data_IF_412318964843
#
_entry.id   IF_412318964843
#
_cell.length_a   1.000
_cell.length_b   1.000
_cell.length_c   1.000
_cell.angle_alpha   90.00
_cell.angle_beta   90.00
_cell.angle_gamma   90.00
#
_symmetry.space_group_name_H-M   'P 1'
#
loop_
_entity.id
_entity.type
_entity.pdbx_description
1 polymer ?
#
# COMPACT_ATOMS: atom_id res chain seq x y z
N UNK A 1 11.24 -9.97 28.38
CA UNK A 1 12.41 -10.54 28.48
C UNK A 1 13.90 -9.65 28.08
N UNK A 2 14.92 -10.12 28.79
CA UNK A 2 16.31 -9.29 28.61
C UNK A 2 16.62 -9.24 27.29
N UNK A 3 17.10 -10.58 27.31
CA UNK A 3 17.71 -10.96 25.85
C UNK A 3 17.26 -12.72 25.22
N UNK A 4 16.99 -12.38 23.80
CA UNK A 4 16.64 -13.62 23.15
C UNK A 4 17.72 -14.15 22.43
N UNK A 5 17.79 -15.42 22.36
CA UNK A 5 19.28 -16.39 21.33
C UNK A 5 18.25 -17.20 20.89
N UNK A 6 18.38 -17.19 19.18
CA UNK A 6 17.45 -17.94 18.72
C UNK A 6 18.92 -18.92 18.16
N UNK A 7 19.31 -20.57 18.28
CA UNK A 7 20.27 -21.73 18.23
C UNK A 7 19.48 -22.73 17.36
N UNK A 8 17.74 -22.71 16.96
CA UNK A 8 17.48 -24.05 16.78
C UNK A 8 16.72 -23.02 15.81
N UNK A 9 16.73 -24.23 14.49
CA UNK A 9 16.59 -23.94 13.00
C UNK A 9 15.34 -23.81 12.44
N UNK A 10 13.86 -23.89 13.07
CA UNK A 10 13.03 -23.16 13.00
C UNK A 10 12.13 -22.59 14.68
N UNK A 11 12.14 -21.12 14.85
CA UNK A 11 11.39 -21.10 16.10
C UNK A 11 10.03 -20.24 15.62
N UNK A 12 8.73 -20.94 16.14
CA UNK A 12 7.61 -20.26 15.95
C UNK A 12 7.32 -20.22 17.23
N UNK A 13 7.29 -18.40 17.54
CA UNK A 13 6.33 -18.18 18.47
C UNK A 13 4.56 -18.46 18.97
N UNK A 14 4.73 -18.37 20.54
CA UNK A 14 3.58 -19.23 21.37
C UNK A 14 2.67 -17.94 21.99
N UNK A 15 3.19 -16.51 21.56
CA UNK A 15 2.73 -15.55 22.78
C UNK A 15 3.77 -14.30 21.76
N UNK A 16 3.12 -12.93 22.16
CA UNK A 16 3.84 -11.94 22.40
C UNK A 16 4.84 -11.46 23.31
N UNK A 17 6.09 -11.27 22.64
CA UNK A 17 7.45 -10.55 23.70
C UNK A 17 7.74 -9.10 23.30
N UNK A 18 8.34 -8.87 24.69
CA UNK A 18 9.10 -8.11 24.85
C UNK A 18 10.48 -7.94 24.81
N UNK A 19 11.30 -7.55 24.19
CA UNK A 19 12.84 -7.83 24.02
C UNK A 19 13.74 -6.25 25.10
N UNK A 20 14.12 -6.53 25.51
CA UNK A 20 14.82 -4.92 26.11
C UNK A 20 16.32 -4.60 26.21
N UNK A 21 16.82 -5.91 25.81
CA UNK A 21 18.41 -5.86 25.41
C UNK A 21 18.46 -6.53 24.23
N UNK A 22 19.30 -7.60 23.80
CA UNK A 22 19.25 -8.24 22.53
C UNK A 22 18.34 -9.46 21.94
N UNK A 23 18.53 -9.25 20.43
CA UNK A 23 17.76 -10.25 19.80
C UNK A 23 18.76 -11.01 19.20
N UNK A 24 19.26 -12.35 19.31
CA UNK A 24 20.23 -12.80 18.61
C UNK A 24 19.18 -13.56 17.80
N UNK A 25 19.19 -13.08 16.61
CA UNK A 25 18.88 -14.19 14.92
C UNK A 25 20.01 -14.78 14.37
N UNK A 26 19.96 -15.91 15.14
CA UNK A 26 20.63 -17.51 14.73
C UNK A 26 20.39 -17.77 12.84
N UNK A 27 21.31 -18.61 12.70
CA UNK A 27 21.49 -19.00 10.88
C UNK A 27 20.10 -18.50 10.11
N UNK A 28 19.00 -18.76 11.26
CA UNK A 28 17.71 -19.18 10.93
C UNK A 28 16.39 -18.40 10.91
N UNK A 29 15.37 -19.40 11.16
CA UNK A 29 13.93 -17.91 10.73
C UNK A 29 13.11 -18.10 12.21
N UNK A 30 12.79 -16.70 13.13
CA UNK A 30 11.74 -16.26 13.62
C UNK A 30 10.59 -16.27 13.12
N UNK A 31 9.57 -17.66 13.38
CA UNK A 31 8.32 -16.97 12.75
C UNK A 31 7.22 -16.44 13.68
N UNK A 32 7.02 -15.27 13.70
CA UNK A 32 5.62 -14.49 14.42
C UNK A 32 4.29 -15.01 14.45
N UNK A 33 4.24 -16.24 13.14
CA UNK A 33 2.52 -17.40 13.31
C UNK A 33 3.20 -18.24 14.22
N UNK A 34 2.00 -19.38 14.38
CA UNK A 34 2.04 -20.36 14.97
C UNK A 34 2.54 -20.93 14.00
N UNK A 35 2.67 -22.41 14.28
CA UNK A 35 3.04 -23.76 13.49
C UNK A 35 1.62 -23.59 12.39
N UNK A 36 0.06 -23.45 12.87
CA UNK A 36 -0.39 -23.63 12.28
C UNK A 36 -0.77 -22.19 11.10
N UNK A 37 -0.15 -20.93 11.58
CA UNK A 37 -0.09 -19.80 10.37
C UNK A 37 -1.43 -19.31 11.03
N UNK A 38 -1.98 -19.42 11.91
CA UNK A 38 -3.39 -19.06 12.22
C UNK A 38 -3.72 -17.53 13.58
N UNK A 39 -2.23 -17.13 13.75
CA UNK A 39 -2.19 -16.40 15.10
C UNK A 39 -0.45 -15.76 14.72
N UNK A 40 -0.76 -14.24 14.28
CA UNK A 40 0.24 -13.37 14.28
C UNK A 40 0.50 -12.98 15.63
N UNK A 41 1.89 -13.16 15.91
CA UNK A 41 2.70 -12.63 17.23
C UNK A 41 3.26 -11.02 17.24
N UNK A 42 3.16 -10.71 17.98
CA UNK A 42 4.30 -9.71 18.00
C UNK A 42 5.63 -10.05 18.74
N UNK A 43 6.66 -9.52 18.21
CA UNK A 43 7.97 -8.95 19.02
C UNK A 43 8.17 -7.59 18.69
N UNK A 44 7.82 -7.24 20.14
CA UNK A 44 8.93 -5.37 20.06
C UNK A 44 9.78 -5.37 20.98
N UNK A 45 10.55 -4.70 20.03
CA UNK A 45 12.05 -4.09 20.94
C UNK A 45 12.05 -2.90 21.36
N UNK A 46 12.28 -2.89 22.67
CA UNK A 46 12.37 -1.63 23.63
C UNK A 46 13.24 -0.44 23.11
N UNK A 47 13.12 0.66 23.27
CA UNK A 47 14.13 1.78 22.91
C UNK A 47 15.43 1.53 22.33
N UNK A 48 15.75 0.83 23.29
CA UNK A 48 17.68 0.13 23.65
C UNK A 48 17.62 -1.20 23.06
N UNK A 49 17.24 -2.16 23.01
CA UNK A 49 17.23 -3.12 21.81
C UNK A 49 17.81 -3.09 20.79
N UNK A 50 18.49 -3.92 20.48
CA UNK A 50 19.66 -4.48 19.66
C UNK A 50 19.10 -5.53 18.90
N UNK A 51 19.32 -5.50 17.53
CA UNK A 51 19.08 -7.25 16.35
C UNK A 51 20.35 -7.67 16.17
N UNK A 52 21.22 -8.35 16.34
CA UNK A 52 22.27 -9.26 15.68
C UNK A 52 21.72 -10.64 14.87
N UNK A 53 21.87 -10.32 13.43
CA UNK A 53 22.52 -11.21 12.57
C UNK A 53 23.19 -12.19 12.69
N UNK A 54 23.11 -13.47 12.71
CA UNK A 54 24.25 -14.64 12.33
C UNK A 54 23.77 -15.09 10.66
N UNK A 55 24.42 -15.02 10.03
CA UNK A 55 24.23 -15.44 8.97
C UNK A 55 22.74 -15.38 8.57
N UNK A 56 21.89 -16.12 7.79
CA UNK A 56 20.73 -15.93 7.28
C UNK A 56 19.48 -15.19 8.15
N UNK A 57 19.95 -15.18 9.54
CA UNK A 57 18.92 -15.08 10.65
C UNK A 57 17.34 -14.25 10.07
N UNK A 58 16.52 -14.03 10.33
CA UNK A 58 15.27 -12.90 10.08
C UNK A 58 14.00 -13.35 10.83
N UNK A 59 13.44 -12.31 10.74
CA UNK A 59 11.81 -12.64 11.45
C UNK A 59 10.87 -12.87 10.15
N UNK A 60 10.18 -13.96 10.36
CA UNK A 60 9.33 -14.09 9.24
C UNK A 60 7.69 -13.78 10.13
N UNK A 61 7.53 -12.83 9.61
CA UNK A 61 6.09 -11.78 10.80
C UNK A 61 6.45 -10.23 11.03
N UNK A 62 5.66 -9.99 11.92
CA UNK A 62 5.87 -9.00 12.42
C UNK A 62 6.72 -8.60 13.74
N UNK A 63 7.87 -7.22 13.43
CA UNK A 63 8.66 -6.70 13.89
C UNK A 63 8.28 -5.62 14.98
N UNK A 64 8.31 -5.01 16.03
CA UNK A 64 7.82 -3.70 16.21
C UNK A 64 9.57 -3.18 17.33
N UNK A 65 9.61 -1.80 16.73
CA UNK A 65 10.45 -1.11 17.12
C UNK A 65 10.10 0.24 17.96
N UNK A 66 10.44 0.42 19.22
CA UNK A 66 10.22 1.14 20.25
C UNK A 66 10.71 2.16 19.99
N UNK A 67 11.18 4.01 19.83
CA UNK A 67 11.73 4.92 19.77
C UNK A 67 11.41 6.23 20.74
N UNK A 68 12.59 6.48 21.46
CA UNK A 68 12.33 7.42 21.71
C UNK A 68 12.88 8.96 21.75
N UNK A 69 13.84 8.82 20.44
CA UNK A 69 14.37 9.70 19.77
C UNK A 69 14.76 9.69 18.02
N UNK A 70 15.04 10.63 17.57
CA UNK A 70 16.32 10.02 15.99
C UNK A 70 17.34 8.84 15.95
N UNK A 71 16.89 8.17 15.06
CA UNK A 71 17.64 7.19 15.24
C UNK A 71 17.21 6.23 14.00
N UNK A 72 18.47 5.33 13.66
CA UNK A 72 18.55 4.51 12.72
C UNK A 72 18.39 3.25 12.83
N UNK A 73 17.04 2.13 12.36
CA UNK A 73 17.25 0.79 12.90
C UNK A 73 16.49 0.06 11.44
N UNK A 74 17.28 -1.17 11.01
CA UNK A 74 17.34 -2.03 10.44
C UNK A 74 16.60 -3.02 10.80
N UNK A 75 14.90 -3.00 10.23
CA UNK A 75 14.54 -4.33 10.54
C UNK A 75 14.67 -5.63 9.47
N UNK A 76 14.89 -6.61 10.45
CA UNK A 76 15.97 -7.83 9.68
C UNK A 76 14.39 -8.60 9.06
N UNK A 77 13.23 -8.28 8.48
CA UNK A 77 12.62 -8.67 8.24
C UNK A 77 12.64 -9.72 7.10
N UNK A 78 11.71 -10.92 6.79
CA UNK A 78 11.83 -11.34 5.11
C UNK A 78 10.80 -12.38 5.37
N UNK A 79 10.37 -12.85 4.30
CA UNK A 79 9.30 -14.38 3.80
C UNK A 79 10.19 -15.37 3.76
N UNK A 80 9.46 -16.86 3.86
CA UNK A 80 10.37 -18.07 2.83
C UNK A 80 11.35 -17.74 2.30
N UNK A 81 10.74 -16.97 0.80
CA UNK A 81 11.45 -16.57 0.07
C UNK A 81 12.82 -15.48 -0.02
N UNK A 82 13.11 -14.94 1.06
CA UNK A 82 14.28 -14.25 1.52
C UNK A 82 14.27 -13.51 2.00
N UNK A 83 15.15 -12.97 2.49
CA UNK A 83 15.46 -11.35 3.35
C UNK A 83 15.02 -10.29 2.89
N UNK A 84 14.23 -9.38 3.59
CA UNK A 84 13.81 -8.12 2.73
C UNK A 84 13.71 -7.08 3.48
N UNK A 85 15.07 -6.62 4.25
CA UNK A 85 14.72 -6.15 5.33
C UNK A 85 14.22 -4.41 5.06
N UNK A 86 13.97 -3.57 5.80
CA UNK A 86 13.34 -2.51 5.98
C UNK A 86 13.69 -1.17 6.79
N UNK A 87 15.01 -0.59 6.27
CA UNK A 87 15.82 0.46 7.04
C UNK A 87 15.03 1.66 7.24
N UNK A 88 14.44 1.69 9.06
CA UNK A 88 13.52 3.28 8.86
C UNK A 88 14.86 4.52 9.57
N UNK A 89 15.43 5.38 8.78
CA UNK A 89 16.12 6.44 9.27
C UNK A 89 14.93 6.82 10.37
N UNK A 90 14.71 7.32 11.56
CA UNK A 90 13.97 8.08 11.98
C UNK A 90 14.29 9.52 12.35
N UNK A 91 13.99 10.43 11.90
CA UNK A 91 14.64 12.01 11.90
C UNK A 91 13.45 12.55 13.16
N UNK A 92 12.43 11.88 13.27
CA UNK A 92 11.83 13.25 14.78
C UNK A 92 10.60 11.82 15.08
N UNK A 93 10.94 11.83 16.69
CA UNK A 93 9.70 10.91 16.67
C UNK A 93 9.45 11.41 18.91
N UNK A 94 8.13 11.32 18.85
CA UNK A 94 7.34 11.40 20.11
C UNK A 94 8.19 10.36 20.93
N UNK A 95 8.45 10.59 22.45
CA UNK A 95 8.42 9.52 23.31
C UNK A 95 7.62 9.26 24.30
N UNK A 96 7.01 8.01 24.21
CA UNK A 96 7.61 6.64 23.11
C UNK A 96 6.93 7.06 21.87
N UNK A 97 7.54 6.43 20.85
CA UNK A 97 6.69 5.88 19.36
C UNK A 97 7.44 4.50 19.17
N UNK A 98 6.70 4.05 17.92
CA UNK A 98 6.85 2.65 17.66
C UNK A 98 6.40 2.54 16.12
N UNK A 99 7.26 1.43 14.95
CA UNK A 99 6.94 1.11 13.97
C UNK A 99 6.96 -0.14 14.21
N UNK A 100 5.80 -0.73 13.47
CA UNK A 100 5.58 -2.57 13.38
C UNK A 100 5.83 -2.82 11.89
N UNK A 101 7.22 -3.56 11.33
CA UNK A 101 6.91 -3.89 10.54
C UNK A 101 7.11 -5.26 10.03
N UNK A 102 6.69 -5.90 8.48
CA UNK A 102 6.36 -7.21 8.04
C UNK A 102 6.78 -7.15 6.38
N UNK A 103 7.07 -8.20 6.28
CA UNK A 103 7.96 -8.19 5.21
C UNK A 103 6.78 -9.56 4.28
N UNK A 104 5.78 -9.33 3.54
CA UNK A 104 4.51 -10.31 2.55
C UNK A 104 5.36 -10.60 1.75
N UNK A 105 5.31 -12.16 0.69
CA UNK A 105 5.46 -12.91 -0.52
C UNK A 105 4.34 -12.05 -0.89
N UNK A 106 4.32 -12.10 -2.04
CA UNK A 106 3.43 -12.06 -2.92
C UNK A 106 3.34 -10.32 -3.95
N UNK A 107 2.27 -9.96 -4.53
CA UNK A 107 1.73 -8.71 -4.79
C UNK A 107 1.01 -8.39 -4.15
N UNK A 108 0.98 -6.68 -3.85
CA UNK A 108 -0.24 -6.45 -2.98
C UNK A 108 -1.48 -6.33 -3.63
N UNK A 109 -2.94 -6.89 -2.51
CA UNK A 109 -4.16 -6.88 -3.11
C UNK A 109 -4.67 -6.04 -3.75
N UNK A 110 -4.52 -4.67 -4.04
CA UNK A 110 -4.81 -3.50 -4.47
C UNK A 110 -3.88 -2.78 -5.77
N UNK A 111 -2.59 -3.42 -5.66
CA UNK A 111 -1.98 -3.14 -7.07
C UNK A 111 -2.46 -3.34 -8.41
N UNK A 112 -2.52 -1.86 -8.95
CA UNK A 112 -2.74 -2.28 -10.71
C UNK A 112 -1.83 -1.77 -11.58
N UNK A 113 -1.61 -2.41 -12.04
CA UNK A 113 -1.73 -3.73 -12.68
C UNK A 113 -1.04 -4.47 -12.20
N UNK A 114 -1.35 -5.64 -11.73
CA UNK A 114 -1.53 -6.47 -10.87
C UNK A 114 -0.27 -7.43 -11.58
N UNK A 115 0.44 -8.19 -13.04
CA UNK A 115 1.04 -8.80 -13.50
C UNK A 115 2.67 -7.48 -13.73
N UNK A 116 2.98 -6.75 -13.34
CA UNK A 116 4.04 -5.84 -12.89
C UNK A 116 4.51 -5.38 -12.28
N UNK A 117 3.80 -4.96 -11.19
CA UNK A 117 3.87 -4.71 -9.53
C UNK A 117 4.74 -6.19 -9.07
N UNK A 118 5.54 -5.41 -7.97
CA UNK A 118 6.52 -6.31 -7.24
C UNK A 118 5.56 -7.38 -6.40
N UNK A 119 6.76 -8.25 -6.55
CA UNK A 119 6.19 -9.78 -5.77
C UNK A 119 6.33 -10.00 -4.60
N UNK A 120 6.51 -8.96 -3.91
CA UNK A 120 6.99 -8.29 -2.39
C UNK A 120 6.18 -7.00 -2.21
N UNK A 121 5.75 -7.02 -0.83
CA UNK A 121 5.05 -5.57 -0.42
C UNK A 121 5.67 -5.65 1.39
N UNK A 122 5.26 -4.86 2.20
CA UNK A 122 5.73 -4.71 3.55
C UNK A 122 4.62 -3.51 3.88
N UNK A 123 3.91 -4.21 5.21
CA UNK A 123 3.39 -3.81 5.95
C UNK A 123 4.02 -2.86 7.10
N UNK A 124 3.79 -1.46 7.13
CA UNK A 124 4.42 -0.78 8.07
C UNK A 124 3.34 0.02 9.22
N UNK A 125 3.55 -0.67 10.40
CA UNK A 125 2.27 0.57 10.80
C UNK A 125 3.20 1.25 12.35
N UNK A 126 2.68 2.33 12.36
CA UNK A 126 3.17 3.15 13.33
C UNK A 126 1.87 2.60 14.59
N UNK A 127 2.63 1.87 15.01
CA UNK A 127 1.34 1.72 16.62
C UNK A 127 1.27 2.60 17.84
N UNK A 128 2.19 3.56 17.62
CA UNK A 128 1.96 4.79 18.79
C UNK A 128 3.05 5.66 18.89
N UNK A 129 2.47 6.85 19.44
CA UNK A 129 2.90 8.08 18.89
C UNK A 129 2.95 8.86 17.81
N UNK A 130 3.77 9.76 17.19
CA UNK A 130 4.20 10.58 16.14
C UNK A 130 5.61 10.13 15.67
N UNK A 131 6.27 9.64 14.65
CA UNK A 131 7.12 10.09 14.37
C UNK A 131 7.54 10.38 12.55
N UNK A 132 8.56 10.64 12.21
CA UNK A 132 8.87 10.62 10.75
C UNK A 132 10.12 9.93 10.15
N UNK A 133 10.09 9.71 9.22
CA UNK A 133 11.21 8.57 8.85
C UNK A 133 11.75 8.70 7.46
N UNK A 134 12.88 8.46 7.13
CA UNK A 134 13.55 8.24 5.82
C UNK A 134 13.19 6.37 5.58
N UNK A 135 12.59 6.08 4.97
CA UNK A 135 12.74 4.45 4.76
C UNK A 135 13.59 4.07 3.45
N UNK A 136 14.23 3.16 3.45
CA UNK A 136 14.91 1.89 2.50
C UNK A 136 14.49 0.94 3.01
N UNK A 137 13.68 0.03 1.59
CA UNK A 137 13.19 -1.03 1.39
C UNK A 137 14.18 -1.82 0.56
N UNK A 138 14.34 -3.16 0.77
CA UNK A 138 15.44 -3.76 0.55
C UNK A 138 14.43 -5.13 -0.33
N UNK A 139 14.43 -5.83 -1.61
CA UNK A 139 13.49 -6.36 -2.94
C UNK A 139 14.71 -7.62 -3.19
N UNK A 140 14.29 -8.65 -3.67
CA UNK A 140 15.31 -10.13 -4.23
C UNK A 140 15.08 -9.30 -5.85
N UNK A 141 16.22 -9.90 -6.68
CA UNK A 141 15.95 -9.53 -8.31
C UNK A 141 14.58 -10.49 -8.83
N UNK A 142 14.64 -11.96 -7.94
CA UNK A 142 13.53 -12.86 -8.07
C UNK A 142 12.05 -11.85 -7.67
N UNK A 143 11.81 -11.50 -7.35
CA UNK A 143 10.38 -10.71 -6.94
C UNK A 143 10.06 -9.67 -7.97
N UNK A 144 10.98 -9.13 -8.91
CA UNK A 144 10.32 -8.39 -10.04
C UNK A 144 9.94 -9.42 -11.16
N UNK A 145 8.62 -9.15 -11.10
CA UNK A 145 7.84 -9.80 -12.45
C UNK A 145 8.92 -9.99 -13.81
N UNK A 146 8.79 -11.53 -14.15
CA UNK A 146 9.46 -11.57 -15.93
C UNK A 146 8.42 -10.71 -16.95
N UNK A 147 9.49 -9.88 -17.73
CA UNK A 147 9.50 -8.77 -18.76
C UNK A 147 8.78 -7.66 -18.04
N UNK A 148 9.43 -6.99 -16.61
CA UNK A 148 9.07 -6.07 -15.84
C UNK A 148 10.05 -5.46 -16.47
N UNK A 149 10.06 -3.83 -16.46
CA UNK A 149 11.17 -3.25 -16.94
C UNK A 149 11.33 -2.57 -15.50
N UNK A 150 12.27 -2.90 -14.15
CA UNK A 150 12.44 -2.42 -13.04
C UNK A 150 12.75 -1.02 -12.79
N UNK A 151 13.33 -0.28 -14.01
CA UNK A 151 13.31 0.98 -13.52
C UNK A 151 12.59 1.49 -14.12
N UNK A 152 10.97 1.35 -14.52
CA UNK A 152 9.82 2.19 -14.63
C UNK A 152 9.13 2.01 -13.11
N UNK A 153 9.56 1.14 -12.26
CA UNK A 153 8.84 0.69 -10.93
C UNK A 153 9.65 1.89 -9.97
N UNK A 154 8.14 2.58 -9.31
CA UNK A 154 8.62 3.10 -8.16
C UNK A 154 7.77 2.49 -6.90
N UNK A 155 8.29 3.52 -5.53
CA UNK A 155 7.68 3.18 -4.74
C UNK A 155 6.78 3.72 -4.79
N UNK A 156 5.84 3.22 -4.04
CA UNK A 156 4.36 3.73 -4.05
C UNK A 156 4.20 3.16 -2.67
N UNK A 157 3.03 3.89 -2.13
CA UNK A 157 2.69 3.76 -0.30
C UNK A 157 0.88 3.37 -0.88
N UNK A 158 0.28 2.46 -0.24
CA UNK A 158 -1.54 1.94 -0.71
C UNK A 158 -2.04 2.87 0.78
N UNK A 159 -2.97 4.28 0.87
CA UNK A 159 -3.44 4.68 1.87
C UNK A 159 -5.05 4.66 1.37
N UNK A 160 -5.53 3.38 0.83
CA UNK A 160 -6.82 3.33 0.34
C UNK A 160 -6.78 4.42 -1.05
N UNK A 161 -5.60 4.55 -1.33
CA UNK A 161 -5.34 5.31 -3.04
C UNK A 161 -3.91 4.93 -3.19
N UNK A 162 -3.53 4.88 -4.64
CA UNK A 162 -2.02 4.60 -4.23
C UNK A 162 -1.22 6.44 -4.17
N UNK A 163 -0.42 6.47 -3.19
CA UNK A 163 0.68 7.71 -3.26
C UNK A 163 1.82 7.49 -3.31
N UNK A 164 2.54 8.34 -4.42
CA UNK A 164 3.70 7.72 -4.57
C UNK A 164 4.63 8.96 -3.90
N UNK A 165 5.44 8.39 -2.56
CA UNK A 165 6.60 9.44 -2.16
C UNK A 165 7.86 9.80 -3.11
N UNK A 166 8.11 11.37 -2.65
CA UNK A 166 9.20 11.12 -3.63
C UNK A 166 10.41 10.06 -2.90
N UNK A 167 11.02 9.36 -3.62
CA UNK A 167 11.85 8.28 -3.86
C UNK A 167 12.61 8.05 -4.84
N UNK A 168 13.86 7.01 -4.65
CA UNK A 168 14.56 6.44 -5.49
C UNK A 168 14.59 4.94 -5.56
N UNK A 169 14.91 4.50 -6.70
CA UNK A 169 15.04 3.19 -6.85
C UNK A 169 15.85 2.67 -7.56
N UNK A 170 16.79 1.85 -7.08
CA UNK A 170 18.45 1.54 -7.49
C UNK A 170 18.22 0.17 -7.82
N UNK A 171 18.32 -0.20 -8.88
CA UNK A 171 17.53 -1.65 -9.91
C UNK A 171 18.95 -2.98 -9.32
N UNK A 172 20.48 -2.22 -9.29
CA UNK A 172 21.05 -2.61 -9.65
C UNK A 172 21.37 -3.71 -7.72
N UNK A 173 21.09 -2.73 -6.75
CA UNK A 173 21.11 -3.46 -5.60
C UNK A 173 19.66 -3.51 -4.98
N UNK A 174 18.69 -3.77 -5.76
CA UNK A 174 17.22 -3.98 -5.70
C UNK A 174 16.62 -3.35 -4.29
N UNK A 175 17.36 -1.89 -4.42
CA UNK A 175 16.76 -1.30 -3.16
C UNK A 175 15.43 -0.12 -3.90
N UNK A 176 14.66 0.78 -2.45
CA UNK A 176 13.56 1.67 -2.76
C UNK A 176 13.90 2.47 -1.31
N UNK A 177 14.35 3.67 -1.56
CA UNK A 177 14.27 4.90 -0.63
C UNK A 177 13.13 5.84 -0.68
N UNK A 178 12.65 6.53 -0.04
CA UNK A 178 12.07 7.72 0.61
C UNK A 178 13.11 9.16 0.47
N UNK A 179 12.90 10.14 0.12
CA UNK A 179 13.82 11.26 -0.36
C UNK A 179 14.04 11.91 0.92
N UNK A 180 12.68 12.05 1.03
CA UNK A 180 11.69 12.99 2.35
C UNK A 180 11.14 11.81 3.07
N UNK A 181 11.39 13.10 4.42
CA UNK A 181 10.95 11.84 5.48
C UNK A 181 9.42 11.87 5.20
N UNK A 182 8.99 10.75 5.67
CA UNK A 182 7.20 9.99 5.52
C UNK A 182 6.64 10.28 7.13
N UNK A 183 5.40 10.54 7.08
CA UNK A 183 4.77 10.32 8.45
C UNK A 183 3.62 9.41 8.22
N UNK A 184 3.15 8.83 7.85
CA UNK A 184 2.09 8.16 7.16
C UNK A 184 2.85 6.78 7.06
N UNK A 185 2.19 5.83 7.09
CA UNK A 185 2.82 4.10 7.40
C UNK A 185 1.82 3.12 6.68
N UNK A 186 1.64 2.42 6.12
CA UNK A 186 0.66 1.44 5.57
C UNK A 186 1.49 0.27 4.68
N UNK A 187 0.53 -0.05 3.20
CA UNK A 187 1.80 -0.62 2.54
C UNK A 187 2.02 -0.50 1.92
N UNK A 188 3.30 -0.52 1.37
CA UNK A 188 4.28 -0.14 0.83
C UNK A 188 4.49 -1.37 -0.72
N UNK A 189 5.01 -1.00 -1.59
CA UNK A 189 5.87 -1.72 -2.72
C UNK A 189 6.14 -1.01 -4.35
N UNK A 190 6.39 -1.55 -5.23
CA UNK A 190 7.05 -0.90 -6.39
C UNK A 190 5.93 -1.68 -7.61
N UNK A 191 5.18 -0.52 -8.38
CA UNK A 191 4.80 -0.93 -8.81
C UNK A 191 4.57 0.70 -10.06
N UNK A 192 4.75 0.55 -11.43
CA UNK A 192 5.04 1.84 -12.34
C UNK A 192 4.52 2.35 -11.71
N UNK A 193 4.65 3.37 -12.58
CA UNK A 193 3.35 4.73 -12.15
C UNK A 193 1.89 4.64 -12.57
N UNK A 194 1.31 4.50 -11.33
CA UNK A 194 -0.41 5.03 -11.10
C UNK A 194 -0.07 6.26 -12.16
N UNK A 195 -0.94 6.15 -13.19
CA UNK A 195 -0.71 7.19 -14.15
C UNK A 195 -1.46 8.95 -12.88
N UNK A 196 -0.61 9.72 -12.71
CA UNK A 196 -0.45 10.42 -11.58
C UNK A 196 -1.49 11.21 -12.24
N UNK A 197 -2.56 10.67 -11.24
CA UNK A 197 -3.68 11.15 -11.19
C UNK A 197 -3.85 12.73 -10.90
N UNK A 198 -3.78 13.68 -12.02
CA UNK A 198 -4.05 14.83 -11.68
C UNK A 198 -5.90 14.63 -11.64
N UNK A 199 -6.10 14.90 -10.12
CA UNK A 199 -7.21 15.12 -10.11
C UNK A 199 -8.09 15.72 -11.53
N UNK A 200 -9.33 15.45 -11.66
CA UNK A 200 -10.11 15.62 -13.25
C UNK A 200 -11.51 15.69 -12.64
N UNK A 201 -12.14 17.24 -13.60
CA UNK A 201 -13.39 16.61 -13.31
C UNK A 201 -13.80 15.71 -14.74
N UNK A 202 -15.08 15.23 -14.39
CA UNK A 202 -15.92 14.30 -15.44
C UNK A 202 -17.27 14.94 -15.56
N UNK A 203 -17.95 15.75 -16.65
CA UNK A 203 -19.38 15.73 -16.77
C UNK A 203 -19.99 15.45 -18.00
N UNK A 204 -21.00 15.51 -17.82
CA UNK A 204 -22.51 14.78 -18.64
C UNK A 204 -23.68 15.29 -18.50
N UNK A 205 -24.79 14.77 -19.57
CA UNK A 205 -25.95 15.01 -19.66
C UNK A 205 -26.96 13.42 -19.51
N UNK A 206 -27.74 13.22 -18.30
CA UNK A 206 -28.69 12.13 -18.83
C UNK A 206 -29.70 12.79 -19.99
N UNK A 207 -30.14 11.80 -20.76
CA UNK A 207 -31.66 12.17 -21.25
C UNK A 207 -32.21 10.53 -21.68
N UNK A 208 -33.41 11.06 -21.99
CA UNK A 208 -34.32 9.30 -22.34
C UNK A 208 -34.20 9.31 -23.42
N UNK A 209 -34.60 8.39 -24.38
CA UNK A 209 -34.81 7.54 -25.36
C UNK A 209 -35.14 8.51 -26.58
N UNK A 210 -36.42 9.97 -25.94
CA UNK A 210 -37.19 10.94 -27.19
C UNK A 210 -36.01 11.76 -27.15
N UNK A 211 -34.46 12.17 -26.45
CA UNK A 211 -33.83 12.82 -26.29
C UNK A 211 -34.14 14.08 -24.96
N UNK A 212 -35.65 13.54 -24.76
CA UNK A 212 -35.64 14.98 -23.39
C UNK A 212 -34.39 14.94 -22.20
N UNK A 213 -34.10 15.82 -21.98
CA UNK A 213 -33.19 15.99 -20.44
C UNK A 213 -33.74 15.58 -19.50
N UNK A 214 -33.35 14.76 -18.35
CA UNK A 214 -33.41 13.83 -17.30
C UNK A 214 -32.94 14.64 -15.67
N UNK A 215 -33.82 14.85 -14.95
CA UNK A 215 -33.62 15.92 -13.94
C UNK A 215 -33.79 14.66 -12.79
N UNK A 216 -32.95 14.73 -11.80
CA UNK A 216 -32.82 13.67 -10.44
C UNK A 216 -32.36 12.52 -10.81
N UNK A 217 -31.62 12.10 -12.04
CA UNK A 217 -30.91 10.74 -12.03
C UNK A 217 -29.49 10.80 -11.14
N UNK A 218 -29.67 10.08 -10.42
CA UNK A 218 -28.45 9.29 -10.10
C UNK A 218 -27.22 8.99 -10.40
N UNK A 219 -26.33 9.17 -10.81
CA UNK A 219 -25.19 9.14 -11.50
C UNK A 219 -24.53 8.73 -10.61
N UNK A 220 -23.24 7.44 -11.25
CA UNK A 220 -22.52 6.75 -9.95
C UNK A 220 -21.31 6.46 -11.09
N UNK A 221 -19.86 6.60 -10.54
CA UNK A 221 -18.51 6.74 -11.55
C UNK A 221 -18.44 6.17 -10.45
N UNK A 222 -17.63 4.28 -10.91
CA UNK A 222 -17.21 3.17 -9.70
C UNK A 222 -16.03 3.05 -10.10
N UNK A 223 -15.05 2.90 -9.60
CA UNK A 223 -13.69 2.48 -10.31
C UNK A 223 -13.85 0.74 -10.12
N UNK A 224 -11.98 0.24 -9.91
CA UNK A 224 -12.35 -1.19 -10.21
C UNK A 224 -12.23 -1.66 -8.80
N UNK A 225 -12.01 -0.50 -7.56
CA UNK A 225 -11.45 -0.87 -6.31
C UNK A 225 -12.85 -1.08 -5.21
N UNK A 226 -14.35 -0.41 -5.65
CA UNK A 226 -15.54 -0.23 -5.44
C UNK A 226 -15.47 1.41 -4.47
N UNK A 227 -14.50 2.24 -4.75
CA UNK A 227 -14.65 3.45 -4.67
C UNK A 227 -15.84 4.47 -6.02
N UNK A 228 -16.62 4.85 -5.03
CA UNK A 228 -17.69 5.60 -5.90
C UNK A 228 -17.70 7.06 -5.88
N UNK A 229 -17.71 7.83 -7.05
CA UNK A 229 -18.27 9.15 -7.20
C UNK A 229 -19.52 9.71 -7.27
N UNK A 230 -20.34 10.02 -6.56
CA UNK A 230 -22.02 10.52 -6.95
C UNK A 230 -22.49 11.50 -7.10
N UNK A 231 -23.30 12.07 -8.24
CA UNK A 231 -24.03 13.20 -8.77
C UNK A 231 -25.41 13.13 -8.75
N UNK A 232 -25.97 14.06 -8.92
CA UNK A 232 -27.28 13.94 -9.16
C UNK A 232 -27.48 15.12 -10.21
N UNK A 233 -28.36 14.58 -11.61
CA UNK A 233 -28.49 15.58 -12.81
C UNK A 233 -29.69 16.32 -12.67
N UNK A 234 -29.69 17.85 -13.11
CA UNK A 234 -30.05 19.50 -12.75
C UNK A 234 -31.17 19.20 -14.02
N UNK A 235 -31.82 20.16 -13.64
CA UNK A 235 -33.25 20.58 -14.57
C UNK A 235 -32.81 20.38 -15.78
N UNK A 236 -31.96 20.57 -16.34
CA UNK A 236 -31.63 20.61 -17.72
C UNK A 236 -30.55 18.63 -18.19
N UNK A 237 -30.53 18.26 -16.91
CA UNK A 237 -30.04 17.16 -17.08
C UNK A 237 -28.07 17.11 -17.40
N UNK A 238 -27.73 17.97 -16.93
CA UNK A 238 -26.21 18.05 -16.55
C UNK A 238 -26.02 17.43 -15.46
N UNK A 239 -24.78 16.57 -15.13
CA UNK A 239 -24.07 16.66 -13.91
C UNK A 239 -22.23 16.90 -14.08
N UNK A 240 -21.70 16.75 -13.01
CA UNK A 240 -20.24 16.68 -12.80
C UNK A 240 -19.54 15.92 -11.76
N UNK A 241 -18.77 14.98 -11.75
CA UNK A 241 -18.01 14.87 -10.76
C UNK A 241 -16.91 15.20 -10.26
N UNK A 242 -16.48 15.98 -9.72
CA UNK A 242 -14.97 16.64 -9.44
C UNK A 242 -14.19 15.61 -8.29
N UNK A 243 -12.64 15.75 -8.76
CA UNK A 243 -11.57 15.27 -7.82
C UNK A 243 -11.25 13.41 -8.07
N UNK A 244 -11.85 13.40 -9.40
CA UNK A 244 -11.50 12.00 -10.04
C UNK A 244 -10.30 11.89 -10.57
N UNK A 245 -9.53 10.56 -9.99
CA UNK A 245 -8.32 10.38 -10.09
C UNK A 245 -8.49 10.39 -11.88
N UNK A 246 -7.03 10.65 -12.39
CA UNK A 246 -7.24 10.82 -13.57
C UNK A 246 -6.27 8.89 -13.93
N UNK A 247 -6.39 8.80 -15.19
CA UNK A 247 -5.41 7.20 -15.63
C UNK A 247 -5.85 6.20 -15.55
N UNK A 248 -7.10 5.91 -14.95
CA UNK A 248 -7.88 4.73 -14.50
C UNK A 248 -9.57 4.92 -15.47
N UNK A 249 -9.59 3.39 -15.48
CA UNK A 249 -10.68 3.03 -16.18
C UNK A 249 -12.59 3.01 -15.14
N UNK A 250 -13.15 3.83 -15.15
CA UNK A 250 -14.37 3.42 -13.91
C UNK A 250 -15.69 2.82 -15.16
N UNK A 251 -16.82 2.11 -14.27
CA UNK A 251 -18.15 2.47 -15.07
C UNK A 251 -18.74 3.12 -14.15
N UNK A 252 -19.32 4.05 -15.19
CA UNK A 252 -20.38 4.91 -15.26
C UNK A 252 -21.63 4.25 -15.11
N UNK A 253 -22.81 4.56 -14.19
CA UNK A 253 -24.11 4.52 -14.57
C UNK A 253 -25.05 4.96 -13.82
N UNK A 254 -26.04 4.90 -14.16
CA UNK A 254 -27.22 5.91 -14.31
C UNK A 254 -28.55 5.42 -13.50
N UNK A 255 -29.17 5.93 -12.47
CA UNK A 255 -30.45 5.30 -11.56
C UNK A 255 -31.75 5.98 -11.79
N UNK A 256 -32.52 6.18 -11.88
CA UNK A 256 -33.68 7.02 -11.77
C UNK A 256 -34.95 6.55 -11.87
N UNK A 257 -36.29 6.69 -11.58
CA UNK A 257 -37.32 5.87 -11.11
C UNK A 257 -37.94 5.73 -12.63
N UNK A 258 -38.07 4.62 -13.01
CA UNK A 258 -38.65 4.18 -14.49
C UNK A 258 -38.38 4.42 -15.69
N UNK A 259 -36.81 4.52 -15.62
CA UNK A 259 -35.54 4.46 -16.33
C UNK A 259 -34.28 3.77 -16.19
N UNK A 260 -34.22 3.01 -17.48
CA UNK A 260 -32.96 1.85 -17.22
C UNK A 260 -32.01 2.39 -17.78
N UNK A 261 -30.95 2.53 -17.41
CA UNK A 261 -29.44 3.16 -18.23
C UNK A 261 -28.90 1.48 -18.25
N UNK A 262 -27.93 1.74 -19.71
CA UNK A 262 -26.79 0.27 -19.63
C UNK A 262 -25.27 1.08 -19.05
N UNK A 263 -25.11 0.23 -18.05
CA UNK A 263 -23.48 1.17 -17.51
C UNK A 263 -22.58 1.04 -18.39
N UNK A 264 -21.62 1.93 -18.40
CA UNK A 264 -20.33 1.79 -19.55
C UNK A 264 -19.07 2.12 -18.51
N UNK A 265 -18.15 1.89 -19.51
CA UNK A 265 -16.48 1.74 -18.92
C UNK A 265 -16.61 3.20 -20.12
N UNK A 266 -15.20 3.88 -18.69
CA UNK A 266 -15.23 5.87 -19.76
C UNK A 266 -13.91 5.14 -18.85
N UNK A 267 -12.87 5.54 -19.74
CA UNK A 267 -11.46 5.49 -19.49
C UNK A 267 -11.20 7.56 -19.42
N UNK A 268 -10.29 8.07 -18.37
CA UNK A 268 -10.49 8.91 -17.57
C UNK A 268 -9.04 9.21 -17.75
N UNK A 269 -8.33 9.51 -18.73
CA UNK A 269 -6.89 10.20 -18.65
C UNK A 269 -6.80 11.82 -18.28
N UNK A 270 -7.79 12.85 -18.82
CA UNK A 270 -7.87 14.39 -18.34
C UNK A 270 -9.18 14.43 -18.09
N UNK A 271 -9.46 15.59 -18.09
CA UNK A 271 -10.60 16.38 -18.02
C UNK A 271 -11.98 16.24 -19.09
N UNK A 272 -12.96 15.54 -18.71
CA UNK A 272 -14.04 14.80 -19.39
C UNK A 272 -15.12 15.59 -19.76
N UNK A 273 -15.80 15.97 -20.74
CA UNK A 273 -17.00 16.31 -21.18
C UNK A 273 -18.14 15.61 -21.79
N UNK A 274 -19.28 15.83 -22.03
CA UNK A 274 -19.85 15.14 -22.95
C UNK A 274 -20.09 13.82 -22.86
N UNK A 275 -19.44 13.39 -21.14
CA UNK A 275 -20.15 11.75 -21.22
C UNK A 275 -21.32 11.51 -21.08
N UNK A 276 -22.01 11.16 -21.80
CA UNK A 276 -23.58 10.90 -21.61
C UNK A 276 -24.24 10.08 -21.94
N UNK A 277 -25.07 10.09 -20.66
CA UNK A 277 -26.22 8.90 -20.21
C UNK A 277 -27.25 9.14 -21.07
N UNK A 278 -27.65 7.98 -21.96
CA UNK A 278 -28.93 7.96 -22.65
C UNK A 278 -30.00 6.47 -21.97
N UNK A 279 -31.03 6.57 -21.56
CA UNK A 279 -32.17 5.71 -21.23
C UNK A 279 -32.64 4.54 -22.15
N UNK A 280 -32.82 3.40 -22.10
CA UNK A 280 -33.41 2.31 -22.79
C UNK A 280 -34.54 3.13 -23.22
N UNK A 281 -35.09 2.64 -24.16
CA UNK A 281 -36.47 2.85 -24.81
C UNK A 281 -37.64 2.11 -24.06
#
# INVERSE_FOLDING_TARGET
MTNLTLTYPETYMTGNITITGNLDLGPETLNTTNTAGNTNYTITLAPGATVTRMGSGMVTGTLEKQYTGPTTFTYPVGTLNGYSPVTANVTSSSNPSSLSVQAVQGIEPNANPQNTALQRYWTINKTSGTLTSNLTFQYLASDVPSGTQESSEHLNQWEGFWFQPAATTNTTNHTASTTVPVSNFSDWTLLPLAPTAADVSVSGRAFAADGSALRGVRVALSDASGHTFNAITNAFGYYSFENVPSGASYLLNGSARGYVFTPRVVTVSDQLTNVDLTALP
#
